data_IF_706180751427
#
_entry.id   IF_706180751427
#
_cell.length_a   1.000
_cell.length_b   1.000
_cell.length_c   1.000
_cell.angle_alpha   90.00
_cell.angle_beta   90.00
_cell.angle_gamma   90.00
#
_symmetry.space_group_name_H-M   'P 1'
#
loop_
_entity.id
_entity.type
_entity.pdbx_description
1 polymer ?
#
# COMPACT_ATOMS: atom_id res chain seq x y z
N UNK A 1 -46.36 53.30 30.69
CA UNK A 1 -45.54 52.03 30.40
C UNK A 1 -44.49 51.96 29.54
N UNK A 2 -43.39 52.31 29.95
CA UNK A 2 -41.90 52.21 29.23
C UNK A 2 -41.42 50.62 29.07
N UNK A 3 -41.23 49.77 28.17
CA UNK A 3 -41.00 48.55 28.29
C UNK A 3 -39.84 48.47 27.58
N UNK A 4 -38.61 48.12 28.67
CA UNK A 4 -37.45 48.37 28.03
C UNK A 4 -37.30 46.72 27.66
N UNK A 5 -36.83 46.83 26.41
CA UNK A 5 -36.55 45.56 25.44
C UNK A 5 -34.91 45.02 26.08
N UNK A 6 -34.64 43.72 26.40
CA UNK A 6 -33.45 43.60 27.08
C UNK A 6 -33.12 42.22 25.66
N UNK A 7 -31.85 43.08 25.00
CA UNK A 7 -31.59 42.05 23.78
C UNK A 7 -30.71 41.20 24.60
N UNK A 8 -30.38 39.55 24.37
CA UNK A 8 -29.51 39.07 25.02
C UNK A 8 -28.97 38.65 24.03
N UNK A 9 -27.49 39.24 23.56
CA UNK A 9 -26.69 38.91 22.87
C UNK A 9 -25.60 37.50 23.03
N UNK A 10 -26.38 35.79 22.74
CA UNK A 10 -25.88 34.67 23.02
C UNK A 10 -24.71 34.56 21.91
N UNK A 11 -23.12 35.18 22.30
CA UNK A 11 -22.13 34.79 21.72
C UNK A 11 -22.14 33.46 21.70
N UNK A 12 -22.27 32.66 20.43
CA UNK A 12 -21.46 31.35 20.58
C UNK A 12 -19.89 31.46 20.36
N UNK A 13 -19.10 31.01 21.15
CA UNK A 13 -17.88 31.15 21.16
C UNK A 13 -17.41 29.62 20.43
N UNK A 14 -17.25 29.84 18.98
CA UNK A 14 -16.92 29.07 18.04
C UNK A 14 -15.54 28.40 18.62
N UNK A 15 -14.99 27.68 19.78
CA UNK A 15 -13.46 27.07 19.59
C UNK A 15 -13.14 25.96 18.58
N UNK A 16 -12.37 26.63 17.86
CA UNK A 16 -11.38 25.89 16.68
C UNK A 16 -11.00 25.08 17.49
N UNK A 17 -11.63 23.22 17.36
CA UNK A 17 -10.30 22.71 17.85
C UNK A 17 -9.38 22.69 16.69
N UNK A 18 -8.43 22.87 16.55
CA UNK A 18 -7.17 22.41 15.53
C UNK A 18 -7.06 21.22 16.63
N UNK A 19 -6.98 20.57 15.20
CA UNK A 19 -6.63 18.79 15.33
C UNK A 19 -5.01 19.34 15.43
N UNK A 20 -3.91 18.99 16.27
CA UNK A 20 -2.75 18.44 16.58
C UNK A 20 -1.97 17.79 15.46
N UNK A 21 -1.45 17.66 14.59
CA UNK A 21 -0.44 17.14 14.10
C UNK A 21 0.34 16.13 14.42
N UNK A 22 0.09 15.04 14.19
CA UNK A 22 1.08 13.92 15.19
C UNK A 22 2.37 14.33 14.39
N UNK A 23 3.74 14.80 15.73
CA UNK A 23 5.16 15.11 15.33
C UNK A 23 5.37 13.66 14.93
N UNK A 24 6.15 13.68 13.77
CA UNK A 24 6.94 12.57 12.78
C UNK A 24 6.99 12.55 11.35
N UNK A 25 7.34 11.63 11.02
CA UNK A 25 7.58 11.28 9.40
C UNK A 25 6.82 10.87 9.14
N UNK A 26 5.90 10.85 7.86
CA UNK A 26 4.93 9.54 7.19
C UNK A 26 6.08 9.04 5.80
N UNK A 27 5.70 8.00 5.81
CA UNK A 27 6.69 7.16 4.74
C UNK A 27 5.30 6.70 3.67
N UNK A 28 5.50 6.72 2.19
CA UNK A 28 4.20 6.46 1.41
C UNK A 28 5.17 6.34 0.50
N UNK A 29 4.47 6.21 -0.87
CA UNK A 29 5.06 5.92 -2.27
C UNK A 29 3.94 6.40 -2.75
N UNK A 30 4.25 7.30 -3.92
CA UNK A 30 3.84 8.26 -5.08
C UNK A 30 3.87 7.37 -6.25
N UNK A 31 2.95 7.04 -6.51
CA UNK A 31 3.00 6.30 -7.71
C UNK A 31 2.78 6.74 -9.02
N UNK A 32 3.31 6.63 -10.12
CA UNK A 32 3.09 7.22 -11.33
C UNK A 32 1.89 7.20 -12.33
N UNK A 33 1.40 6.40 -12.07
CA UNK A 33 -0.16 6.83 -12.75
C UNK A 33 -1.30 5.67 -11.72
N UNK A 34 -2.71 6.83 -11.64
CA UNK A 34 -3.87 6.07 -11.02
C UNK A 34 -4.30 4.83 -11.92
N UNK A 35 -3.67 4.71 -13.20
CA UNK A 35 -4.07 3.80 -13.89
C UNK A 35 -3.67 2.43 -13.98
N UNK A 36 -3.13 1.59 -13.43
CA UNK A 36 -3.29 0.20 -12.86
C UNK A 36 -1.92 -0.62 -13.73
N UNK A 37 -1.17 0.27 -14.80
CA UNK A 37 -0.21 -0.79 -15.86
C UNK A 37 0.83 -0.66 -14.91
N UNK A 38 1.18 -1.77 -14.60
CA UNK A 38 2.71 -2.10 -13.85
C UNK A 38 3.87 -2.06 -14.61
N UNK A 39 3.61 -0.77 -15.31
CA UNK A 39 4.91 -0.53 -16.37
C UNK A 39 5.50 1.16 -15.75
N UNK A 40 4.84 1.88 -14.93
CA UNK A 40 5.46 2.92 -14.45
C UNK A 40 6.05 2.59 -12.91
N UNK A 41 7.56 3.93 -12.72
CA UNK A 41 7.86 3.46 -11.79
C UNK A 41 7.36 4.37 -10.36
N UNK A 42 8.20 4.66 -9.27
CA UNK A 42 7.31 5.29 -8.61
C UNK A 42 8.42 6.01 -6.78
N UNK A 43 8.08 6.67 -6.39
CA UNK A 43 9.18 7.52 -5.65
C UNK A 43 8.43 6.94 -4.41
N UNK A 44 9.38 6.42 -3.22
CA UNK A 44 8.93 6.31 -1.86
C UNK A 44 9.51 7.25 -1.18
N UNK A 45 8.98 8.02 -0.16
CA UNK A 45 9.59 9.30 0.22
C UNK A 45 9.29 8.71 1.82
N UNK A 46 10.25 9.53 2.76
CA UNK A 46 10.32 10.18 4.26
C UNK A 46 10.29 11.20 4.18
N UNK A 47 9.10 11.97 4.82
CA UNK A 47 8.34 13.35 4.47
C UNK A 47 7.72 13.71 6.25
N UNK A 48 8.10 15.04 6.56
CA UNK A 48 7.77 15.77 8.13
C UNK A 48 6.27 16.53 7.18
N UNK A 49 5.91 16.61 9.05
CA UNK A 49 3.85 17.62 8.49
C UNK A 49 4.68 19.27 7.67
N UNK A 50 5.67 19.06 7.52
CA UNK A 50 5.54 20.36 6.86
C UNK A 50 5.89 20.73 5.33
N UNK A 51 5.79 18.77 5.22
CA UNK A 51 5.86 18.76 3.41
C UNK A 51 7.80 18.01 3.05
N UNK A 52 8.40 18.51 3.85
CA UNK A 52 9.62 18.70 3.79
C UNK A 52 10.35 17.09 3.54
N UNK A 53 11.38 16.65 2.40
CA UNK A 53 11.23 16.04 2.48
C UNK A 53 12.57 15.20 3.02
N UNK A 54 12.53 14.28 3.62
CA UNK A 54 14.09 14.04 4.54
C UNK A 54 14.56 12.81 3.39
N UNK A 55 14.27 11.86 3.08
CA UNK A 55 14.65 10.84 2.31
C UNK A 55 13.81 10.33 1.09
N UNK A 56 14.33 10.16 0.12
CA UNK A 56 13.38 9.52 -1.05
C UNK A 56 14.31 8.51 -1.76
N UNK A 57 13.51 7.41 -2.36
CA UNK A 57 14.35 6.51 -3.42
C UNK A 57 12.97 6.05 -4.27
N UNK A 58 13.84 6.18 -5.51
CA UNK A 58 13.18 5.90 -6.79
C UNK A 58 13.32 4.83 -7.03
N UNK A 59 12.18 4.32 -8.04
CA UNK A 59 11.88 2.60 -8.09
C UNK A 59 11.44 2.45 -9.61
N UNK A 60 11.79 1.87 -9.89
CA UNK A 60 11.86 1.23 -12.11
C UNK A 60 10.06 0.45 -11.84
N UNK A 61 9.60 0.02 -11.09
CA UNK A 61 8.46 -0.14 -10.83
C UNK A 61 7.49 -0.01 -9.86
N UNK A 62 5.89 0.08 -10.28
CA UNK A 62 5.06 0.80 -9.05
C UNK A 62 4.89 -0.03 -7.92
N UNK A 63 4.83 0.66 -6.99
CA UNK A 63 4.21 -0.03 -5.83
C UNK A 63 2.94 -0.88 -6.18
N UNK A 64 2.93 -2.08 -5.57
CA UNK A 64 1.69 -2.85 -5.07
C UNK A 64 1.32 -2.60 -3.84
N UNK A 65 2.01 -1.70 -2.57
CA UNK A 65 1.70 -1.66 -1.42
C UNK A 65 2.25 -0.72 -0.45
N UNK A 66 2.02 -0.14 0.09
CA UNK A 66 2.98 0.62 1.52
C UNK A 66 4.60 -0.05 1.18
N UNK A 67 5.59 0.86 1.07
CA UNK A 67 6.85 -0.06 1.65
C UNK A 67 7.01 0.33 3.34
N UNK A 68 7.84 -0.69 3.95
CA UNK A 68 8.02 -0.17 5.18
C UNK A 68 9.71 -0.27 5.84
N UNK A 69 9.74 0.64 6.36
CA UNK A 69 10.96 0.60 6.99
C UNK A 69 11.46 -0.03 7.93
N UNK A 70 12.57 -0.54 7.97
CA UNK A 70 13.26 -1.44 8.90
C UNK A 70 14.19 -0.42 9.70
N UNK A 71 14.47 -1.36 11.13
CA UNK A 71 15.65 -0.31 11.90
C UNK A 71 16.87 -0.25 11.34
N UNK A 72 17.12 -1.14 10.26
CA UNK A 72 18.66 -0.46 9.99
C UNK A 72 18.54 0.29 8.85
N UNK A 73 17.12 0.86 8.85
CA UNK A 73 16.95 2.38 7.99
C UNK A 73 17.17 1.60 6.69
N UNK A 74 16.60 0.67 6.25
CA UNK A 74 16.80 -0.09 4.86
C UNK A 74 15.12 -0.62 4.47
N UNK A 75 14.52 -0.36 3.48
CA UNK A 75 13.26 -0.48 3.31
C UNK A 75 12.80 -1.78 2.33
N UNK A 76 12.02 -2.20 3.05
CA UNK A 76 11.05 -3.38 2.10
C UNK A 76 10.20 -2.82 0.88
N UNK A 77 10.38 -2.71 0.05
CA UNK A 77 8.96 -2.68 -1.31
C UNK A 77 8.61 -3.32 -1.88
N UNK A 78 7.26 -3.41 -1.72
CA UNK A 78 6.58 -4.57 -2.84
C UNK A 78 5.78 -3.63 -4.07
N UNK A 79 6.15 -4.46 -4.79
CA UNK A 79 5.73 -3.80 -5.81
C UNK A 79 4.96 -4.58 -7.03
N UNK A 80 4.43 -4.08 -8.10
CA UNK A 80 3.63 -4.82 -9.71
C UNK A 80 4.85 -5.26 -10.45
N UNK A 81 4.76 -6.50 -10.47
CA UNK A 81 5.17 -6.89 -11.80
C UNK A 81 4.81 -6.72 -12.90
N UNK A 82 5.87 -7.40 -14.14
CA UNK A 82 5.10 -7.02 -15.53
C UNK A 82 4.73 -8.21 -16.00
N UNK A 83 2.96 -7.92 -16.54
CA UNK A 83 2.32 -9.52 -17.34
C UNK A 83 2.21 -10.51 -16.06
N UNK A 84 1.69 -9.95 -15.15
CA UNK A 84 1.41 -10.95 -13.84
C UNK A 84 0.44 -12.00 -14.55
N UNK A 85 0.35 -13.19 -13.93
CA UNK A 85 -0.87 -14.50 -14.40
C UNK A 85 -1.87 -14.28 -13.99
N UNK A 86 -1.69 -13.42 -12.86
CA UNK A 86 -3.06 -12.97 -12.57
C UNK A 86 -3.29 -11.65 -12.20
N UNK A 87 -4.69 -11.36 -12.81
CA UNK A 87 -4.59 -9.92 -13.20
C UNK A 87 -5.80 -9.32 -12.57
N UNK A 88 -6.19 -9.42 -10.98
CA UNK A 88 -7.44 -9.06 -10.26
C UNK A 88 -6.58 -7.48 -10.08
N UNK A 89 -7.67 -7.06 -9.10
CA UNK A 89 -7.02 -5.70 -7.97
C UNK A 89 -6.43 -6.38 -7.32
N UNK A 90 -5.35 -5.85 -6.87
CA UNK A 90 -4.26 -5.57 -6.10
C UNK A 90 -3.17 -6.10 -6.33
N UNK A 91 -3.04 -5.95 -7.73
CA UNK A 91 -1.45 -7.48 -8.64
C UNK A 91 -0.28 -6.55 -8.02
N UNK A 92 0.37 -7.13 -7.08
CA UNK A 92 1.80 -7.50 -6.72
C UNK A 92 2.95 -8.02 -7.61
N UNK A 93 3.57 -9.24 -6.74
CA UNK A 93 4.64 -10.18 -7.59
C UNK A 93 5.80 -9.95 -7.08
N UNK A 94 6.34 -8.92 -6.62
CA UNK A 94 7.85 -8.33 -6.27
C UNK A 94 7.84 -8.11 -5.13
N UNK A 95 9.37 -8.28 -4.42
CA UNK A 95 9.46 -7.62 -3.29
C UNK A 95 10.76 -7.09 -2.91
N UNK A 96 11.43 -6.12 -2.93
CA UNK A 96 12.68 -5.69 -2.59
C UNK A 96 13.04 -5.61 -1.29
N UNK A 97 13.90 -5.66 -0.62
CA UNK A 97 14.86 -4.97 0.48
C UNK A 97 15.87 -3.72 -0.56
N UNK A 98 15.73 -2.79 -0.32
CA UNK A 98 16.68 -1.60 -0.54
C UNK A 98 16.93 -0.97 0.58
N UNK A 99 18.70 -0.62 1.03
CA UNK A 99 19.52 0.21 1.64
C UNK A 99 18.99 1.60 1.68
N UNK A 100 19.49 2.05 2.16
CA UNK A 100 19.59 3.71 2.45
C UNK A 100 19.81 4.32 1.59
N UNK A 101 21.42 4.06 0.58
CA UNK A 101 21.48 4.44 -0.35
C UNK A 101 21.11 4.07 -1.61
N UNK A 102 19.75 3.26 -1.48
CA UNK A 102 19.18 2.95 -2.82
C UNK A 102 19.42 1.66 -3.03
N UNK A 103 20.84 1.03 -2.73
CA UNK A 103 21.25 -0.26 -3.21
C UNK A 103 20.26 -1.66 -2.85
N UNK A 104 19.88 -2.10 -3.78
CA UNK A 104 18.82 -3.18 -3.64
C UNK A 104 19.92 -4.36 -2.99
N UNK A 105 19.47 -4.99 -2.06
CA UNK A 105 20.15 -6.36 -1.09
C UNK A 105 19.81 -7.53 -1.71
N UNK A 106 18.19 -7.85 -1.99
CA UNK A 106 17.34 -8.59 -2.55
C UNK A 106 16.08 -8.34 -3.79
N UNK A 107 15.91 -9.34 -4.44
CA UNK A 107 14.48 -8.46 -4.73
C UNK A 107 14.25 -10.22 -4.93
N UNK A 108 13.30 -10.41 -4.91
CA UNK A 108 12.24 -11.76 -4.90
C UNK A 108 11.06 -11.70 -5.63
N UNK A 109 10.50 -12.39 -6.99
CA UNK A 109 9.47 -12.62 -7.48
C UNK A 109 8.86 -13.61 -7.25
N UNK A 110 7.24 -13.50 -6.51
CA UNK A 110 6.52 -14.66 -6.29
C UNK A 110 5.15 -14.10 -7.28
N UNK A 111 5.12 -14.68 -8.48
CA UNK A 111 4.48 -14.37 -9.52
C UNK A 111 4.55 -15.67 -10.71
N UNK A 112 3.82 -16.31 -10.48
CA UNK A 112 3.91 -17.69 -11.83
C UNK A 112 2.48 -17.86 -11.62
N UNK A 113 2.18 -19.07 -12.76
CA UNK A 113 0.93 -19.81 -13.11
C UNK A 113 0.44 -20.12 -12.14
N UNK A 114 0.58 -20.40 -10.71
CA UNK A 114 0.11 -21.01 -9.87
C UNK A 114 -0.11 -19.85 -8.67
N UNK A 115 0.41 -19.21 -8.45
CA UNK A 115 0.81 -17.94 -7.22
C UNK A 115 1.10 -16.84 -7.81
N UNK A 116 0.32 -15.77 -7.31
CA UNK A 116 0.67 -14.49 -7.31
C UNK A 116 0.70 -13.82 -5.88
N UNK A 117 1.32 -12.98 -5.75
CA UNK A 117 1.76 -11.89 -4.13
C UNK A 117 0.47 -10.78 -5.18
N UNK A 118 -0.41 -10.58 -4.11
CA UNK A 118 -1.44 -9.35 -4.17
C UNK A 118 -1.30 -8.67 -3.23
N UNK A 119 -1.75 -7.31 -3.22
CA UNK A 119 -1.92 -6.16 -1.99
C UNK A 119 -0.27 -5.85 -0.67
N UNK A 120 -0.54 -6.51 0.09
CA UNK A 120 0.52 -6.42 1.14
C UNK A 120 1.26 -7.39 1.86
N UNK A 121 2.48 -6.91 2.16
CA UNK A 121 3.46 -7.62 3.19
C UNK A 121 3.56 -7.31 4.33
N UNK A 122 4.39 -8.29 5.34
CA UNK A 122 4.62 -8.17 6.72
C UNK A 122 5.72 -8.28 7.06
N UNK A 123 6.98 -7.58 7.42
CA UNK A 123 8.03 -7.62 7.50
C UNK A 123 7.92 -8.52 9.10
N UNK A 124 8.42 -9.74 9.31
CA UNK A 124 8.93 -10.38 10.52
C UNK A 124 10.31 -10.01 11.12
N UNK A 125 10.29 -9.89 12.42
CA UNK A 125 11.31 -10.61 13.03
C UNK A 125 12.47 -11.82 12.56
N UNK A 126 13.68 -11.16 12.69
CA UNK A 126 14.39 -12.32 12.09
C UNK A 126 14.69 -12.54 10.20
N UNK A 127 14.05 -11.03 9.55
CA UNK A 127 14.17 -10.61 8.60
C UNK A 127 13.31 -11.72 7.22
N UNK A 128 12.23 -12.27 7.88
CA UNK A 128 11.53 -13.24 6.83
C UNK A 128 10.18 -11.91 6.38
N UNK A 129 9.69 -12.54 5.24
CA UNK A 129 8.57 -11.74 5.03
C UNK A 129 7.70 -12.47 4.47
N UNK A 130 6.28 -12.09 5.61
CA UNK A 130 4.72 -12.60 5.49
C UNK A 130 3.78 -12.24 4.09
N UNK A 131 3.47 -13.10 3.30
CA UNK A 131 2.72 -12.40 2.20
C UNK A 131 1.65 -12.82 1.34
N UNK A 132 0.62 -12.38 1.09
CA UNK A 132 -0.58 -12.51 0.60
C UNK A 132 -0.52 -13.43 -1.02
N UNK A 133 -1.04 -13.92 -1.05
CA UNK A 133 -0.92 -14.74 -2.40
C UNK A 133 -2.19 -15.26 -2.88
N UNK A 134 -2.85 -15.19 -4.22
CA UNK A 134 -3.47 -15.66 -4.91
C UNK A 134 -2.96 -17.20 -4.96
N UNK A 135 -3.58 -18.16 -4.73
CA UNK A 135 -3.73 -19.38 -5.51
C UNK A 135 -4.34 -20.05 -7.16
N UNK A 136 -4.08 -19.82 -7.95
CA UNK A 136 -4.84 -20.54 -9.29
C UNK A 136 -5.49 -21.85 -8.56
N UNK A 137 -6.69 -22.43 -8.89
CA UNK A 137 -7.68 -23.75 -8.86
C UNK A 137 -8.24 -23.68 -10.23
N UNK A 138 -8.11 -24.87 -10.48
CA UNK A 138 -8.97 -25.46 -11.48
C UNK A 138 -10.48 -25.32 -10.72
N UNK A 139 -11.74 -25.51 -12.03
CA UNK A 139 -12.83 -25.09 -11.51
C UNK A 139 -13.00 -27.12 -10.53
N UNK A 140 -12.78 -27.76 -11.05
CA UNK A 140 -12.86 -29.16 -10.03
C UNK A 140 -12.55 -28.98 -8.80
N UNK A 141 -11.15 -28.43 -8.40
CA UNK A 141 -10.19 -28.50 -7.20
C UNK A 141 -11.66 -27.37 -6.68
N UNK A 142 -11.91 -26.56 -7.03
CA UNK A 142 -12.80 -25.03 -6.53
C UNK A 142 -14.33 -25.79 -6.10
N UNK A 143 -14.86 -26.74 -6.70
CA UNK A 143 -16.00 -27.57 -5.95
C UNK A 143 -16.02 -28.63 -5.58
N UNK A 144 -14.88 -29.48 -4.95
CA UNK A 144 -14.19 -30.30 -4.48
C UNK A 144 -14.26 -29.54 -2.62
N UNK A 145 -13.78 -28.39 -2.82
CA UNK A 145 -13.79 -27.56 -1.79
C UNK A 145 -15.23 -27.06 -1.23
N UNK A 146 -15.88 -27.39 -1.88
CA UNK A 146 -17.59 -26.69 -1.27
C UNK A 146 -18.16 -25.50 -2.27
N UNK A 147 -17.67 -25.24 -3.30
CA UNK A 147 -17.78 -23.72 -3.89
C UNK A 147 -19.18 -24.19 -5.03
N UNK A 148 -20.49 -23.48 -5.13
CA UNK A 148 -21.18 -23.85 -5.65
C UNK A 148 -22.09 -23.56 -6.84
N UNK A 149 -21.21 -22.50 -7.51
CA UNK A 149 -21.25 -21.81 -8.96
C UNK A 149 -19.71 -21.41 -9.41
N UNK A 150 -19.61 -21.47 -10.21
CA UNK A 150 -18.07 -20.70 -11.46
C UNK A 150 -18.79 -20.46 -12.47
N UNK A 151 -18.89 -18.81 -12.17
CA UNK A 151 -19.22 -18.36 -13.70
C UNK A 151 -18.53 -18.31 -15.02
N UNK A 152 -17.30 -18.53 -14.68
CA UNK A 152 -15.97 -18.84 -15.43
C UNK A 152 -14.98 -19.17 -14.99
N UNK A 153 -14.98 -20.76 -15.73
CA UNK A 153 -14.10 -22.12 -15.16
C UNK A 153 -12.69 -21.73 -15.71
N UNK A 154 -12.26 -20.81 -15.79
CA UNK A 154 -10.82 -20.69 -16.74
C UNK A 154 -10.27 -19.45 -15.99
N UNK A 155 -11.38 -18.88 -14.95
CA UNK A 155 -10.79 -17.73 -13.88
C UNK A 155 -11.09 -17.82 -12.58
N UNK A 156 -10.87 -19.32 -12.32
CA UNK A 156 -11.03 -19.72 -10.35
C UNK A 156 -9.65 -19.33 -10.11
N UNK A 157 -9.70 -17.83 -9.01
CA UNK A 157 -8.64 -17.63 -8.28
C UNK A 157 -9.55 -17.96 -6.72
#
# INVERSE_FOLDING_TARGET
>A
MKIKIVVLFMGFLFQFIEAEVFEGYALFTQGSSPGGGGGGGGTTYIMDHNSTVFKSWSHTRGAASMPYLLPDSSIIYPYRVQNPSMSAGGVGGGIQRIKWDGTILWNYIFANATYQHHHDIEPLPGGNVLIIVWEAKTAQEAYDVGRQTIDNPLNVM
#
